data_IF_924279550037
#
_entry.id   IF_924279550037
#
_cell.length_a   1.000
_cell.length_b   1.000
_cell.length_c   1.000
_cell.angle_alpha   90.00
_cell.angle_beta   90.00
_cell.angle_gamma   90.00
#
_symmetry.space_group_name_H-M   'P 1'
#
loop_
_entity.id
_entity.type
_entity.pdbx_description
1 polymer ?
#
# COMPACT_ATOMS: atom_id res chain seq x y z
N UNK A 1 21.49 -0.60 5.12
CA UNK A 1 21.03 0.32 5.57
C UNK A 1 19.36 0.09 5.36
N UNK A 2 18.47 -0.15 6.21
CA UNK A 2 17.10 -0.67 6.32
C UNK A 2 16.50 1.08 5.58
N UNK A 3 16.16 1.43 4.11
CA UNK A 3 15.07 2.62 3.70
C UNK A 3 13.52 2.89 4.94
N UNK A 4 14.03 3.62 5.63
CA UNK A 4 12.91 4.35 6.42
C UNK A 4 11.49 4.15 6.02
N UNK A 5 11.24 4.71 4.49
CA UNK A 5 9.62 4.47 4.01
C UNK A 5 9.53 2.95 3.84
N UNK A 6 10.70 2.50 3.38
CA UNK A 6 10.10 0.29 3.04
C UNK A 6 9.89 0.43 4.68
N UNK A 7 10.38 0.65 6.01
CA UNK A 7 10.41 -0.22 7.41
C UNK A 7 8.91 0.41 7.68
N UNK A 8 8.50 1.54 7.33
CA UNK A 8 7.32 2.14 8.20
C UNK A 8 6.38 1.42 6.96
N UNK A 9 6.47 1.84 5.67
CA UNK A 9 5.74 0.58 4.95
C UNK A 9 5.29 -0.71 5.51
N UNK A 10 5.97 -1.24 5.80
CA UNK A 10 5.86 -2.98 6.54
C UNK A 10 5.58 -3.08 7.64
N UNK A 11 5.71 -2.07 8.25
CA UNK A 11 4.64 -1.57 9.75
C UNK A 11 3.37 -1.33 9.42
N UNK A 12 2.94 -0.81 8.27
CA UNK A 12 0.85 -0.66 7.97
C UNK A 12 0.91 -2.18 7.67
N UNK A 13 1.78 -2.56 6.36
CA UNK A 13 0.69 -3.87 6.21
C UNK A 13 0.70 -4.73 6.93
N UNK A 14 1.43 -5.00 8.26
CA UNK A 14 1.28 -5.97 9.31
C UNK A 14 -0.47 -5.49 9.98
N UNK A 15 -1.28 -4.32 9.61
CA UNK A 15 -2.14 -4.01 10.03
C UNK A 15 -3.17 -4.94 9.00
N UNK A 16 -2.72 -5.14 7.62
CA UNK A 16 -3.31 -5.45 6.88
C UNK A 16 -3.29 -7.36 6.75
N UNK A 17 -2.62 -7.62 8.27
CA UNK A 17 -1.94 -8.86 8.39
C UNK A 17 -1.16 -9.99 7.52
N UNK A 18 -0.23 -8.86 7.32
CA UNK A 18 0.97 -9.56 6.85
C UNK A 18 1.89 -9.53 7.70
N UNK A 19 3.15 -10.61 7.46
CA UNK A 19 4.45 -10.40 7.85
C UNK A 19 5.33 -8.92 7.91
N UNK A 20 6.08 -8.97 9.43
CA UNK A 20 6.90 -7.93 8.72
C UNK A 20 8.10 -7.98 7.91
N UNK A 21 8.16 -7.78 6.67
CA UNK A 21 9.01 -7.87 6.32
C UNK A 21 10.15 -6.81 5.96
N UNK A 22 11.23 -6.44 5.59
CA UNK A 22 12.19 -5.18 5.04
C UNK A 22 11.95 -5.19 3.51
N UNK A 23 11.15 -5.83 3.02
CA UNK A 23 11.30 -5.91 1.66
C UNK A 23 9.58 -5.92 1.01
N UNK A 24 8.89 -5.43 1.75
CA UNK A 24 7.38 -5.93 1.45
C UNK A 24 6.50 -5.52 0.10
N UNK A 25 7.59 -5.20 -0.90
CA UNK A 25 6.82 -5.84 -2.30
C UNK A 25 7.46 -7.11 -2.88
N UNK A 26 8.29 -7.73 -2.02
CA UNK A 26 9.16 -9.27 -2.86
C UNK A 26 8.23 -10.32 -2.45
N UNK A 27 6.81 -10.20 -2.45
CA UNK A 27 6.16 -11.41 -1.78
C UNK A 27 6.13 -12.95 -3.28
N UNK A 28 5.99 -13.83 -2.53
CA UNK A 28 6.09 -15.04 -3.85
C UNK A 28 4.70 -14.43 -4.58
N UNK A 29 4.85 -14.78 -6.07
CA UNK A 29 3.88 -14.06 -7.10
C UNK A 29 2.66 -14.49 -7.18
N UNK A 30 2.49 -15.92 -6.79
CA UNK A 30 1.32 -16.85 -6.74
C UNK A 30 0.57 -15.87 -5.62
N UNK A 31 0.85 -15.81 -4.37
CA UNK A 31 0.41 -15.37 -3.25
C UNK A 31 0.00 -13.90 -3.30
N UNK A 32 0.42 -12.92 -3.92
CA UNK A 32 0.03 -11.57 -4.62
C UNK A 32 -0.97 -11.96 -5.55
N UNK A 33 -1.08 -12.56 -6.15
CA UNK A 33 -2.15 -12.63 -7.08
C UNK A 33 -3.11 -13.50 -6.88
N UNK A 34 -3.57 -14.42 -5.98
CA UNK A 34 -4.23 -14.94 -4.99
C UNK A 34 -4.99 -13.83 -3.84
N UNK A 35 -4.44 -12.88 -3.57
CA UNK A 35 -4.48 -12.03 -2.52
C UNK A 35 -5.56 -10.78 -3.25
N UNK A 36 -4.74 -10.35 -4.69
CA UNK A 36 -5.15 -9.39 -5.69
C UNK A 36 -6.74 -9.96 -5.84
N UNK A 37 -6.75 -11.17 -6.21
CA UNK A 37 -8.40 -11.42 -6.71
C UNK A 37 -9.22 -11.27 -5.23
N UNK A 38 -8.48 -11.82 -4.24
CA UNK A 38 -9.49 -12.29 -3.28
C UNK A 38 -9.95 -10.54 -3.06
N UNK A 39 -9.68 -9.38 -3.21
CA UNK A 39 -9.40 -8.08 -2.95
C UNK A 39 -10.17 -7.35 -4.17
N UNK A 40 -10.86 -8.39 -5.48
CA UNK A 40 -11.19 -7.71 -6.36
C UNK A 40 -10.54 -7.33 -7.23
N UNK A 41 -9.41 -7.36 -7.22
CA UNK A 41 -8.31 -6.56 -8.38
C UNK A 41 -8.11 -7.55 -9.59
N UNK A 42 -8.62 -7.92 -10.75
CA UNK A 42 -8.69 -8.47 -11.47
C UNK A 42 -7.30 -8.52 -12.67
N UNK A 43 -7.29 -7.19 -12.89
CA UNK A 43 -5.90 -6.46 -13.89
C UNK A 43 -5.19 -5.11 -13.30
N UNK A 44 -4.02 -4.85 -14.08
CA UNK A 44 -3.65 -3.48 -13.48
C UNK A 44 -4.30 -2.36 -14.23
N UNK A 45 -5.27 -2.54 -14.85
CA UNK A 45 -6.54 -1.38 -15.20
C UNK A 45 -7.10 -0.79 -13.68
N UNK A 46 -8.10 -1.87 -13.09
CA UNK A 46 -8.49 -1.98 -11.64
C UNK A 46 -7.81 -1.69 -10.70
N UNK A 47 -6.37 -1.86 -10.67
CA UNK A 47 -5.71 -1.70 -9.69
C UNK A 47 -5.20 0.43 -9.71
N UNK A 48 -4.93 0.28 -11.24
CA UNK A 48 -4.55 2.13 -11.66
C UNK A 48 -5.87 2.87 -10.98
N UNK A 49 -6.84 2.38 -10.69
CA UNK A 49 -8.51 3.29 -10.44
C UNK A 49 -8.36 3.00 -9.46
N UNK A 50 -8.34 2.19 -8.56
CA UNK A 50 -7.99 2.11 -6.88
C UNK A 50 -7.03 3.29 -6.40
N UNK A 51 -6.22 2.97 -6.91
CA UNK A 51 -5.03 3.83 -6.75
C UNK A 51 -5.06 5.33 -6.98
N UNK A 52 -5.56 5.92 -7.18
CA UNK A 52 -5.99 6.98 -8.42
C UNK A 52 -7.35 7.39 -7.48
N UNK A 53 -8.47 6.92 -6.83
CA UNK A 53 -9.33 6.50 -5.56
C UNK A 53 -8.80 7.21 -4.36
N UNK A 54 -8.28 6.68 -4.40
CA UNK A 54 -7.65 6.36 -2.42
C UNK A 54 -6.13 7.98 -2.79
N UNK A 55 -5.64 8.41 -3.63
CA UNK A 55 -5.32 9.80 -3.66
C UNK A 55 -6.58 11.02 -3.85
N UNK A 56 -8.00 10.59 -3.48
CA UNK A 56 -8.44 11.46 -3.60
C UNK A 56 -9.02 12.10 -2.54
N UNK A 57 -9.81 13.48 -2.18
CA UNK A 57 -9.79 14.57 -1.15
C UNK A 57 -10.09 13.65 -0.09
N UNK A 58 -11.51 12.50 -0.14
CA UNK A 58 -12.77 11.99 0.36
C UNK A 58 -12.09 10.81 0.87
N UNK A 59 -11.25 10.39 0.58
CA UNK A 59 -10.56 8.87 1.15
C UNK A 59 -10.57 8.34 2.50
N UNK A 60 -11.00 7.35 2.77
CA UNK A 60 -11.05 6.58 4.00
C UNK A 60 -9.98 6.21 4.71
N UNK A 61 -9.66 6.25 5.67
CA UNK A 61 -7.95 5.83 6.34
C UNK A 61 -7.99 4.46 6.10
N UNK A 62 -9.36 3.74 5.73
CA UNK A 62 -9.04 1.97 5.77
C UNK A 62 -8.72 2.18 4.12
N UNK A 63 -8.87 2.74 3.32
CA UNK A 63 -8.78 3.07 2.08
C UNK A 63 -7.52 3.27 1.22
N UNK A 64 -6.95 4.21 2.41
CA UNK A 64 -5.66 4.73 2.18
C UNK A 64 -4.38 3.74 2.21
N UNK A 65 -4.68 2.78 3.50
CA UNK A 65 -4.55 1.17 4.46
C UNK A 65 -4.33 0.26 2.86
N UNK A 66 -5.42 0.32 2.29
CA UNK A 66 -5.74 -0.56 1.38
C UNK A 66 -4.67 -0.31 -0.17
N UNK A 67 -4.54 0.70 -0.34
CA UNK A 67 -4.21 1.02 -1.51
C UNK A 67 -2.70 1.06 -1.37
N UNK A 68 -1.76 1.04 0.06
CA UNK A 68 -0.42 0.40 0.28
C UNK A 68 -0.63 -1.15 0.40
N UNK A 69 -1.32 -1.98 0.71
CA UNK A 69 -1.47 -3.35 0.45
C UNK A 69 -1.74 -3.73 -1.15
N UNK A 70 -2.41 -2.58 -1.84
CA UNK A 70 -2.40 -3.21 -3.40
C UNK A 70 -0.77 -2.71 -4.26
N UNK A 71 -0.17 -1.93 -3.73
CA UNK A 71 0.90 -1.59 -4.21
C UNK A 71 2.04 -2.30 -3.97
N UNK A 72 2.08 -3.11 -2.87
CA UNK A 72 2.67 -4.15 -1.99
C UNK A 72 2.85 -5.30 -3.39
N UNK A 73 1.36 -5.51 -3.56
CA UNK A 73 1.05 -7.27 -4.24
C UNK A 73 1.62 -6.64 -5.94
N UNK A 74 1.06 -5.17 -6.29
CA UNK A 74 1.63 -4.92 -7.79
C UNK A 74 2.83 -5.44 -7.85
N UNK A 75 3.59 -4.49 -7.25
CA UNK A 75 5.16 -4.78 -7.05
C UNK A 75 5.78 -6.25 -7.33
N UNK A 76 5.04 -7.02 -6.26
CA UNK A 76 5.51 -8.00 -6.50
C UNK A 76 5.67 -9.11 -7.59
N UNK A 77 4.44 -8.79 -8.67
CA UNK A 77 3.75 -9.27 -9.53
C UNK A 77 4.66 -8.63 -11.00
N UNK A 78 5.29 -7.69 -10.34
CA UNK A 78 6.01 -6.70 -11.46
C UNK A 78 4.62 -5.47 -12.55
N UNK A 79 3.98 -5.55 -11.70
CA UNK A 79 2.88 -5.05 -12.60
C UNK A 79 3.24 -3.03 -12.50
N UNK A 80 4.04 -2.84 -11.63
CA UNK A 80 4.52 -1.62 -11.86
C UNK A 80 5.94 -1.58 -11.60
N UNK A 81 6.81 -1.03 -11.85
CA UNK A 81 8.06 -0.55 -12.31
C UNK A 81 8.38 -0.53 -10.70
N UNK A 82 9.99 -0.51 -9.56
CA UNK A 82 10.27 0.21 -8.95
C UNK A 82 10.42 1.55 -9.10
N UNK A 83 10.36 2.24 -9.62
CA UNK A 83 10.56 3.73 -9.70
C UNK A 83 8.72 4.09 -9.55
N UNK A 84 7.92 3.96 -10.41
CA UNK A 84 6.72 4.19 -10.35
C UNK A 84 6.09 3.42 -8.53
N UNK A 85 6.32 2.38 -8.66
CA UNK A 85 5.68 2.18 -7.01
C UNK A 85 6.54 2.94 -6.27
N UNK A 86 7.64 3.79 -6.04
CA UNK A 86 8.01 4.11 -5.01
C UNK A 86 7.60 5.68 -5.06
N UNK A 87 7.41 6.07 -6.42
CA UNK A 87 6.40 7.30 -6.48
C UNK A 87 4.85 7.57 -6.00
N UNK A 88 4.21 6.39 -6.16
CA UNK A 88 2.60 6.02 -5.54
C UNK A 88 3.17 6.10 -3.83
N UNK A 89 3.94 5.30 -3.70
CA UNK A 89 4.47 5.08 -1.94
C UNK A 89 4.51 6.65 -1.26
N UNK A 90 5.53 7.40 -1.86
CA UNK A 90 5.47 8.49 -1.59
C UNK A 90 4.09 9.19 -1.43
N UNK A 91 3.27 9.58 -2.93
CA UNK A 91 2.35 10.08 -2.73
C UNK A 91 1.10 9.88 -1.41
N UNK A 92 1.40 8.45 -1.48
CA UNK A 92 0.18 7.86 -0.94
C UNK A 92 0.50 8.21 0.55
N UNK A 93 1.95 7.88 0.97
CA UNK A 93 2.72 8.03 2.38
C UNK A 93 2.21 9.95 2.87
N UNK A 94 2.94 10.90 1.91
CA UNK A 94 2.08 12.02 2.08
C UNK A 94 1.00 12.79 2.29
N UNK A 95 -0.31 11.94 1.33
CA UNK A 95 -1.57 11.76 1.71
C UNK A 95 -1.94 11.93 3.02
N UNK A 96 -1.54 10.55 3.71
CA UNK A 96 -1.52 10.12 5.19
C UNK A 96 -0.54 11.17 5.88
N UNK A 97 0.13 11.36 5.51
CA UNK A 97 0.76 12.50 6.74
C UNK A 97 0.08 13.93 6.43
N UNK A 98 -0.41 14.10 5.36
CA UNK A 98 -1.51 15.03 5.20
C UNK A 98 -2.71 15.52 6.18
N UNK A 99 -3.09 14.24 6.13
CA UNK A 99 -4.35 14.15 7.42
C UNK A 99 -4.18 13.62 8.72
N UNK A 100 -3.19 13.00 9.04
CA UNK A 100 -2.90 12.98 10.34
C UNK A 100 -1.71 13.51 10.86
N UNK A 101 -1.78 13.86 11.79
CA UNK A 101 -0.26 14.89 12.41
C UNK A 101 0.31 14.00 12.77
N UNK A 102 0.37 12.78 12.75
CA UNK A 102 1.38 11.34 13.27
C UNK A 102 0.99 10.33 13.52
N UNK A 103 1.73 9.37 13.57
CA UNK A 103 1.66 7.73 13.34
C UNK A 103 0.30 7.42 14.37
N UNK A 104 0.57 7.59 15.74
CA UNK A 104 -0.60 7.29 16.33
C UNK A 104 -2.15 8.20 16.00
N UNK A 105 -2.45 9.33 15.44
CA UNK A 105 -3.88 9.52 14.81
C UNK A 105 -4.14 8.73 13.47
N UNK A 106 -3.02 8.17 13.10
CA UNK A 106 -3.18 7.59 11.81
C UNK A 106 -3.80 6.44 12.24
N UNK A 107 -3.29 5.51 13.51
CA UNK A 107 -3.41 4.32 14.11
C UNK A 107 -5.02 4.08 14.28
N UNK A 108 -5.40 5.05 15.22
CA UNK A 108 -6.14 5.61 15.68
C UNK A 108 -7.86 5.94 15.18
N UNK A 109 -7.22 6.27 13.53
CA UNK A 109 -8.58 6.84 12.39
C UNK A 109 -8.76 5.44 12.02
N UNK A 110 -7.85 4.19 12.01
CA UNK A 110 -8.28 3.46 11.43
C UNK A 110 -8.86 1.80 12.48
N UNK A 111 -9.31 2.18 13.43
CA UNK A 111 -10.12 1.94 14.26
C UNK A 111 -9.31 0.82 15.25
#
# INVERSE_FOLDING_TARGET
MVDPLNAWWAQQLVLCGWAFEPEPNKIEAEVARARLQALGVADRGELGWRLMEAGSIRTDPARLLAALELLALAGSLQWLSEPRMRSWLVRLTDEIFSRYANLEHWLEALG
#
